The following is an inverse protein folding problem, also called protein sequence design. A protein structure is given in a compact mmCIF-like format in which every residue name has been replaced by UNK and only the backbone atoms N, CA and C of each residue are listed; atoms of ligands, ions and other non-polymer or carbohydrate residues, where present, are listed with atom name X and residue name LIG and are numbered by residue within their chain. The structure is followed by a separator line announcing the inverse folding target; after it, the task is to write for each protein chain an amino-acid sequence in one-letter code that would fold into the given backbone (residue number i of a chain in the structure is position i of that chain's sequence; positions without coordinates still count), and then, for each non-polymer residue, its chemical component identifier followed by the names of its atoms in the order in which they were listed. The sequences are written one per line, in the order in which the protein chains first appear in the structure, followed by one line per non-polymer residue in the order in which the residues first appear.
data_IF_394962920994
#
_entry.id   IF_394962920994
#
_cell.length_a   1.000
_cell.length_b   1.000
_cell.length_c   1.000
_cell.angle_alpha   90.00
_cell.angle_beta   90.00
_cell.angle_gamma   90.00
#
_symmetry.space_group_name_H-M   'P 1'
#
loop_
_entity.id
_entity.type
_entity.pdbx_description
1 polymer ?
#
# COMPACT_ATOMS: atom_id res chain seq x y z
N UNK A 1 11.55 19.43 14.68
CA UNK A 1 10.70 18.57 14.20
C UNK A 1 11.59 16.90 14.66
N UNK A 2 11.43 16.61 15.59
CA UNK A 2 11.41 14.86 15.74
C UNK A 2 10.37 14.48 15.15
N UNK A 3 10.63 13.80 13.66
CA UNK A 3 9.19 12.65 13.36
C UNK A 3 9.77 11.52 14.22
N UNK A 4 8.53 11.12 14.57
CA UNK A 4 8.50 9.99 15.66
C UNK A 4 8.79 8.67 14.40
N UNK A 5 10.15 8.19 15.13
CA UNK A 5 10.84 7.33 13.73
C UNK A 5 9.74 5.49 14.25
N UNK A 6 9.53 5.14 12.98
CA UNK A 6 8.64 4.17 13.00
C UNK A 6 9.70 2.78 13.40
N UNK A 7 9.37 2.14 14.60
CA UNK A 7 10.11 1.01 14.83
C UNK A 7 9.49 -0.30 15.00
N UNK A 8 8.78 -0.25 15.03
CA UNK A 8 7.77 -1.60 14.82
C UNK A 8 7.02 -1.79 13.99
N UNK A 9 6.60 -2.87 13.26
CA UNK A 9 5.66 -3.03 12.39
C UNK A 9 4.02 -3.29 12.70
N UNK A 10 4.27 -3.05 13.94
CA UNK A 10 3.09 -2.84 14.66
C UNK A 10 1.76 -1.04 14.37
N UNK A 11 3.31 -0.26 13.69
CA UNK A 11 2.99 0.93 13.40
C UNK A 11 3.01 0.85 12.08
N UNK A 12 2.75 0.12 11.16
CA UNK A 12 2.41 0.38 9.48
C UNK A 12 1.13 0.54 9.45
N UNK A 13 0.56 1.06 8.79
CA UNK A 13 -0.72 1.38 8.33
C UNK A 13 -1.50 0.06 7.66
N UNK A 14 -0.93 -1.04 6.76
CA UNK A 14 -1.23 -2.05 6.77
C UNK A 14 0.25 -2.80 6.24
N UNK A 15 -0.39 -4.04 6.40
CA UNK A 15 1.03 -5.45 6.06
C UNK A 15 0.37 -6.71 5.26
N UNK A 16 0.75 -6.93 4.70
CA UNK A 16 0.70 -8.42 3.80
C UNK A 16 2.12 -8.92 3.38
N UNK A 17 1.80 -10.28 4.67
CA UNK A 17 3.06 -10.93 4.49
C UNK A 17 3.27 -11.48 2.77
N UNK A 18 4.57 -11.94 2.46
CA UNK A 18 4.21 -13.03 1.38
C UNK A 18 3.92 -14.57 1.16
N UNK A 19 4.33 -14.44 2.72
CA UNK A 19 4.44 -16.38 2.93
C UNK A 19 2.88 -16.67 3.15
N UNK A 20 1.41 -15.35 3.59
CA UNK A 20 0.54 -15.68 3.44
C UNK A 20 0.00 -15.61 1.81
N UNK A 21 0.72 -15.71 0.65
CA UNK A 21 -0.11 -15.70 -0.56
C UNK A 21 0.11 -17.83 -0.54
N UNK A 22 -1.56 -18.02 -0.87
CA UNK A 22 -1.43 -19.45 -1.14
C UNK A 22 -0.98 -19.89 -2.59
N UNK A 23 -0.38 -21.01 -2.73
CA UNK A 23 0.17 -22.07 -3.73
C UNK A 23 -1.40 -22.39 -4.74
N UNK A 24 -2.17 -21.80 -4.93
CA UNK A 24 -3.55 -22.19 -5.28
C UNK A 24 -3.53 -21.18 -6.36
N UNK A 25 -3.87 -21.74 -7.47
CA UNK A 25 -4.57 -21.30 -9.20
C UNK A 25 -4.86 -19.63 -8.85
N UNK A 26 -4.45 -18.69 -9.81
CA UNK A 26 -4.42 -17.34 -9.75
C UNK A 26 -3.62 -16.43 -8.39
N UNK A 27 -2.76 -16.90 -7.94
CA UNK A 27 -2.23 -16.72 -6.91
C UNK A 27 -0.25 -17.02 -7.45
N UNK A 28 0.59 -15.72 -7.78
CA UNK A 28 1.39 -15.77 -8.00
C UNK A 28 2.73 -14.86 -6.99
N UNK A 29 3.94 -15.70 -6.66
CA UNK A 29 4.53 -14.68 -6.16
C UNK A 29 6.07 -14.71 -6.92
N UNK A 30 6.82 -14.05 -6.82
CA UNK A 30 8.10 -14.57 -7.65
C UNK A 30 9.29 -15.13 -6.17
N UNK A 31 8.17 -14.60 -4.93
CA UNK A 31 9.46 -15.40 -3.54
C UNK A 31 9.07 -17.57 -3.94
N UNK A 32 8.49 -17.75 -4.82
CA UNK A 32 8.76 -19.01 -5.38
C UNK A 32 9.71 -19.39 -6.22
N UNK A 33 9.53 -18.34 -6.82
CA UNK A 33 10.81 -18.84 -7.78
C UNK A 33 10.56 -18.10 -9.26
N UNK A 34 11.06 -17.56 -10.10
CA UNK A 34 10.92 -16.88 -11.67
C UNK A 34 9.86 -18.51 -12.30
N UNK A 35 9.35 -17.74 -13.01
CA UNK A 35 8.53 -18.89 -14.13
C UNK A 35 8.40 -18.14 -15.37
N UNK A 36 8.03 -18.59 -16.50
CA UNK A 36 7.97 -18.34 -17.97
C UNK A 36 6.82 -17.21 -18.17
N UNK A 37 5.86 -17.49 -17.31
CA UNK A 37 4.58 -17.13 -17.53
C UNK A 37 4.01 -15.38 -17.00
N UNK A 38 5.02 -15.21 -16.42
CA UNK A 38 5.07 -13.67 -15.35
C UNK A 38 6.32 -12.98 -15.94
N UNK A 39 5.92 -11.40 -16.00
CA UNK A 39 7.26 -10.78 -16.29
C UNK A 39 8.06 -10.33 -15.15
N UNK A 40 9.38 -10.43 -15.50
CA UNK A 40 10.23 -10.36 -14.42
C UNK A 40 10.00 -9.14 -13.41
N UNK A 41 9.20 -7.89 -14.06
CA UNK A 41 9.25 -6.85 -12.80
C UNK A 41 7.74 -7.16 -12.01
N UNK A 42 7.06 -7.89 -12.19
CA UNK A 42 5.46 -8.86 -11.76
C UNK A 42 6.02 -9.49 -10.20
N UNK A 43 6.04 -8.94 -8.90
CA UNK A 43 6.59 -9.46 -7.95
C UNK A 43 5.51 -10.58 -7.72
N UNK A 44 3.85 -9.81 -7.32
CA UNK A 44 2.93 -10.68 -6.63
C UNK A 44 2.25 -10.07 -8.08
N UNK A 45 1.07 -11.65 -7.90
CA UNK A 45 -0.11 -11.53 -8.58
C UNK A 45 -1.02 -12.22 -7.72
N UNK A 46 -2.28 -11.52 -8.08
CA UNK A 46 -3.97 -12.46 -7.66
C UNK A 46 -4.75 -11.74 -7.89
N UNK A 47 -5.48 -12.94 -8.42
CA UNK A 47 -6.82 -12.72 -9.53
C UNK A 47 -8.13 -13.18 -8.83
N UNK A 48 -9.36 -12.22 -8.77
CA UNK A 48 -10.07 -12.77 -8.09
C UNK A 48 -10.71 -13.95 -8.78
N UNK A 49 -11.56 -14.84 -7.92
CA UNK A 49 -12.68 -16.35 -8.70
C UNK A 49 -13.93 -16.38 -8.15
N UNK A 50 -14.67 -16.50 -8.79
CA UNK A 50 -16.21 -16.48 -8.26
C UNK A 50 -16.15 -18.17 -7.33
N UNK A 51 -16.79 -17.62 -5.97
CA UNK A 51 -16.99 -18.59 -5.09
C UNK A 51 -17.69 -19.40 -5.42
N UNK A 52 -16.84 -21.02 -5.41
CA UNK A 52 -18.06 -22.08 -5.78
C UNK A 52 -19.40 -22.38 -4.96
N UNK A 53 -19.92 -22.88 -5.97
CA UNK A 53 -21.89 -22.75 -5.36
C UNK A 53 -21.99 -24.00 -4.95
N UNK A 54 -22.56 -23.79 -3.58
CA UNK A 54 -22.69 -24.89 -2.54
C UNK A 54 -23.69 -26.07 -3.46
N UNK A 55 -23.06 -27.15 -3.16
CA UNK A 55 -23.91 -27.98 -3.64
C UNK A 55 -25.09 -28.29 -3.24
N UNK A 56 -26.30 -28.32 -3.99
CA UNK A 56 -27.91 -28.77 -3.49
C UNK A 56 -28.09 -30.15 -2.85
N UNK A 57 -28.11 -30.10 -1.66
CA UNK A 57 -28.84 -31.02 -0.72
C UNK A 57 -29.87 -32.06 -1.56
N UNK A 58 -29.45 -33.01 -1.39
CA UNK A 58 -30.43 -34.27 -2.06
C UNK A 58 -32.47 -34.23 -1.44
N UNK A 59 -32.87 -34.04 -2.28
CA UNK A 59 -34.21 -33.59 -1.72
C UNK A 59 -34.78 -34.39 -1.19
N UNK A 60 -34.45 -36.09 -1.03
CA UNK A 60 -34.45 -37.42 0.15
C UNK A 60 -34.18 -36.46 1.32
N UNK A 61 -33.01 -36.13 1.28
CA UNK A 61 -32.23 -35.79 2.78
C UNK A 61 -32.68 -34.18 3.84
N UNK A 62 -32.99 -33.20 2.62
CA UNK A 62 -33.73 -32.06 2.80
C UNK A 62 -34.47 -31.97 4.72
N UNK A 63 -34.92 -32.46 4.51
CA UNK A 63 -35.80 -32.84 6.12
C UNK A 63 -34.90 -33.21 7.45
N UNK A 64 -33.68 -34.22 6.86
CA UNK A 64 -32.64 -34.25 7.58
C UNK A 64 -31.59 -34.14 7.42
N UNK A 65 -31.48 -32.87 7.51
CA UNK A 65 -30.41 -31.59 7.17
C UNK A 65 -30.31 -30.54 8.14
N UNK A 66 -29.09 -30.12 9.19
CA UNK A 66 -29.51 -29.62 10.10
C UNK A 66 -28.80 -28.33 8.94
N UNK A 67 -30.16 -27.40 8.75
CA UNK A 67 -29.99 -25.76 8.03
C UNK A 67 -28.86 -25.36 8.73
N UNK A 68 -28.73 -25.35 10.08
CA UNK A 68 -28.10 -24.18 11.12
C UNK A 68 -26.25 -24.37 10.22
N UNK A 69 -26.45 -26.12 10.09
CA UNK A 69 -24.95 -26.65 10.17
C UNK A 69 -24.68 -26.06 8.39
N UNK A 70 -25.24 -26.51 7.31
CA UNK A 70 -25.05 -25.97 6.13
C UNK A 70 -24.78 -24.60 5.89
N UNK A 71 -25.11 -23.55 6.72
CA UNK A 71 -24.61 -22.31 6.91
C UNK A 71 -23.18 -22.47 7.14
N UNK A 72 -22.58 -23.14 8.07
CA UNK A 72 -21.30 -23.42 8.55
C UNK A 72 -20.29 -23.73 7.32
N UNK A 73 -19.89 -22.96 6.20
CA UNK A 73 -19.37 -23.55 4.77
C UNK A 73 -18.14 -24.40 4.96
N UNK A 74 -17.75 -24.84 6.06
CA UNK A 74 -15.96 -25.61 6.44
C UNK A 74 -16.69 -26.99 7.07
N UNK A 75 -17.67 -26.84 7.86
CA UNK A 75 -18.08 -28.30 8.43
C UNK A 75 -19.12 -29.48 7.63
N UNK A 76 -18.69 -30.32 7.88
CA UNK A 76 -19.47 -31.59 7.48
C UNK A 76 -20.90 -31.56 8.09
N UNK A 77 -21.71 -31.11 7.44
CA UNK A 77 -22.95 -31.40 7.87
C UNK A 77 -23.61 -32.38 8.32
N UNK A 78 -23.99 -33.03 9.34
CA UNK A 78 -24.55 -34.19 10.07
C UNK A 78 -26.29 -34.53 9.86
N UNK A 79 -26.65 -35.24 9.44
CA UNK A 79 -28.39 -35.51 9.28
C UNK A 79 -28.56 -35.74 11.25
N UNK A 80 -29.86 -35.32 11.11
CA UNK A 80 -30.58 -35.20 12.64
C UNK A 80 -30.95 -36.59 12.65
N UNK A 81 -30.75 -37.02 13.87
CA UNK A 81 -31.38 -38.68 13.99
C UNK A 81 -32.73 -39.02 14.37
N UNK A 82 -33.44 -38.07 14.59
CA UNK A 82 -35.11 -37.36 14.37
C UNK A 82 -35.58 -36.48 13.38
N UNK A 83 -36.49 -36.44 13.37
CA UNK A 83 -37.31 -35.33 12.48
C UNK A 83 -38.93 -35.81 13.14
N UNK A 84 -39.50 -34.60 13.35
CA UNK A 84 -41.04 -34.57 13.49
C UNK A 84 -41.47 -33.99 12.47
N UNK A 85 -42.43 -34.59 12.14
CA UNK A 85 -43.83 -34.08 10.81
C UNK A 85 -45.07 -34.35 11.13
N UNK A 86 -46.01 -33.55 10.96
CA UNK A 86 -47.41 -33.49 10.72
C UNK A 86 -47.80 -34.49 10.13
N UNK A 87 -48.47 -35.70 10.61
CA UNK A 87 -49.22 -36.76 9.84
C UNK A 87 -50.72 -36.22 9.90
N UNK A 88 -51.43 -37.48 9.51
CA UNK A 88 -53.22 -36.98 8.97
C UNK A 88 -53.16 -37.85 10.26
N UNK A 89 -54.06 -37.66 11.41
CA UNK A 89 -53.98 -38.21 12.67
C UNK A 89 -55.18 -39.44 12.04
N UNK A 90 -54.41 -40.83 12.06
CA UNK A 90 -55.81 -41.60 12.27
C UNK A 90 -57.45 -42.07 12.58
N UNK A 91 -57.01 -41.49 13.63
CA UNK A 91 -58.03 -41.45 14.38
C UNK A 91 -59.52 -40.24 14.08
N UNK A 92 -59.22 -39.31 13.22
CA UNK A 92 -59.59 -38.18 13.20
C UNK A 92 -61.17 -38.18 12.28
N UNK A 93 -61.88 -38.13 12.99
CA UNK A 93 -63.42 -37.74 12.10
C UNK A 93 -63.91 -36.40 11.55
N UNK A 94 -64.81 -36.10 10.99
CA UNK A 94 -65.14 -34.93 10.68
C UNK A 94 -66.27 -34.23 11.92
N UNK A 95 -66.62 -33.36 12.87
CA UNK A 95 -66.85 -32.83 13.72
C UNK A 95 -66.70 -33.67 15.17
N UNK A 96 -65.10 -34.11 15.11
CA UNK A 96 -64.68 -34.79 16.19
C UNK A 96 -63.86 -33.97 17.07
N UNK A 97 -63.54 -33.36 18.38
CA UNK A 97 -62.23 -32.51 19.02
C UNK A 97 -61.10 -32.99 19.06
N UNK A 98 -60.68 -33.97 18.28
CA UNK A 98 -59.16 -34.29 17.79
C UNK A 98 -58.51 -33.47 16.83
N UNK A 99 -57.31 -33.08 16.75
CA UNK A 99 -56.54 -31.95 15.82
C UNK A 99 -56.32 -33.53 14.35
N UNK A 100 -57.13 -32.54 13.57
CA UNK A 100 -56.86 -33.33 12.65
C UNK A 100 -54.99 -33.78 11.79
N UNK A 101 -53.98 -33.35 12.45
CA UNK A 101 -52.84 -33.47 12.23
C UNK A 101 -52.26 -33.88 13.52
N UNK A 102 -50.95 -35.13 13.67
CA UNK A 102 -50.70 -35.19 14.71
C UNK A 102 -49.55 -35.39 14.33
N UNK A 103 -48.53 -34.89 15.91
CA UNK A 103 -46.98 -34.86 15.27
C UNK A 103 -46.52 -36.72 14.99
N UNK A 104 -45.80 -37.19 14.42
CA UNK A 104 -44.98 -38.04 13.72
C UNK A 104 -43.72 -38.01 14.10
N UNK A 105 -42.97 -39.38 15.21
CA UNK A 105 -41.87 -38.73 15.21
C UNK A 105 -40.83 -40.19 14.58
N UNK A 106 -39.93 -40.02 13.23
CA UNK A 106 -39.14 -40.45 12.20
C UNK A 106 -37.98 -40.77 12.78
N UNK A 107 -37.51 -41.69 12.63
CA UNK A 107 -35.94 -42.13 12.92
C UNK A 107 -35.35 -42.39 11.96
N UNK A 108 -33.36 -41.84 11.55
CA UNK A 108 -32.60 -42.09 10.71
C UNK A 108 -32.16 -43.45 10.59
N UNK A 109 -32.34 -44.16 11.30
CA UNK A 109 -32.00 -45.95 11.64
C UNK A 109 -33.21 -46.28 10.56
N UNK A 110 -34.41 -46.33 10.70
CA UNK A 110 -35.54 -46.14 9.76
C UNK A 110 -35.72 -46.54 8.62
N UNK A 111 -34.62 -45.49 8.13
CA UNK A 111 -34.62 -45.05 6.88
C UNK A 111 -32.89 -45.09 6.58
N UNK A 112 -32.43 -46.49 6.02
CA UNK A 112 -31.01 -46.55 5.30
C UNK A 112 -30.84 -45.83 4.23
N UNK A 113 -31.85 -45.90 3.32
CA UNK A 113 -31.57 -45.37 2.04
C UNK A 113 -31.56 -43.86 2.45
N UNK A 114 -31.79 -42.50 3.08
CA UNK A 114 -31.55 -41.99 3.17
C UNK A 114 -30.03 -41.28 3.60
N UNK A 115 -29.83 -42.78 4.36
CA UNK A 115 -28.03 -42.55 4.96
C UNK A 115 -27.02 -43.16 3.79
N UNK A 116 -27.22 -43.92 3.13
CA UNK A 116 -26.91 -44.06 2.31
C UNK A 116 -26.69 -42.96 1.06
N UNK A 117 -27.50 -42.39 0.69
CA UNK A 117 -27.75 -41.23 -0.14
C UNK A 117 -27.20 -40.19 0.46
N UNK A 118 -27.26 -39.79 1.36
CA UNK A 118 -25.93 -38.80 2.61
C UNK A 118 -24.79 -39.17 2.64
N UNK A 119 -24.33 -40.40 2.46
CA UNK A 119 -23.23 -40.75 2.51
C UNK A 119 -22.43 -40.44 0.98
N UNK A 120 -23.48 -40.77 -0.10
CA UNK A 120 -23.03 -40.83 -1.09
C UNK A 120 -22.44 -38.91 -2.16
N UNK A 121 -23.90 -38.39 -1.57
CA UNK A 121 -23.70 -36.71 -1.51
C UNK A 121 -22.60 -36.03 -0.97
N UNK A 122 -22.10 -36.82 0.46
CA UNK A 122 -20.87 -35.82 1.13
C UNK A 122 -19.92 -36.69 0.13
N UNK A 123 -19.34 -37.77 -0.18
CA UNK A 123 -18.16 -38.56 -0.90
C UNK A 123 -18.30 -37.33 -2.46
N UNK A 124 -18.98 -37.94 -3.32
CA UNK A 124 -18.71 -37.33 -4.58
C UNK A 124 -18.94 -35.73 -4.87
N UNK A 125 -20.10 -35.18 -3.78
CA UNK A 125 -20.33 -33.51 -3.77
C UNK A 125 -19.87 -32.19 -2.92
N UNK A 126 -20.01 -32.32 -1.69
CA UNK A 126 -19.90 -32.01 -0.44
C UNK A 126 -18.04 -31.87 -0.39
N UNK A 127 -17.15 -32.86 -0.36
CA UNK A 127 -16.05 -33.12 -0.21
C UNK A 127 -15.17 -32.16 -1.27
N UNK A 128 -15.54 -32.62 -2.40
CA UNK A 128 -14.82 -31.64 -3.60
C UNK A 128 -15.53 -30.43 -3.46
N UNK A 129 -16.23 -30.04 -3.21
CA UNK A 129 -16.87 -28.54 -3.16
C UNK A 129 -16.00 -27.73 -2.00
N UNK A 130 -16.12 -28.34 -1.03
CA UNK A 130 -14.96 -27.92 0.61
C UNK A 130 -13.83 -28.03 -0.05
N UNK A 131 -12.94 -28.76 -0.39
CA UNK A 131 -11.78 -28.27 -1.31
C UNK A 131 -11.43 -27.24 -2.02
N UNK A 132 -12.02 -27.02 -2.66
CA UNK A 132 -12.29 -25.87 -3.95
C UNK A 132 -12.52 -24.45 -3.18
N UNK A 133 -13.28 -24.83 -2.27
CA UNK A 133 -14.20 -23.61 -1.48
C UNK A 133 -13.08 -23.07 -0.61
N UNK A 134 -12.25 -23.57 -0.17
CA UNK A 134 -11.10 -23.55 1.12
C UNK A 134 -9.76 -23.20 0.25
N UNK A 135 -9.67 -23.52 -1.15
CA UNK A 135 -8.68 -22.91 -1.87
C UNK A 135 -9.39 -21.47 -2.08
N UNK A 136 -10.57 -21.30 -2.47
CA UNK A 136 -11.16 -20.01 -2.84
C UNK A 136 -11.02 -19.58 -1.77
N UNK A 137 -11.24 -19.75 -0.75
CA UNK A 137 -11.49 -18.83 0.68
C UNK A 137 -10.28 -18.23 0.96
N UNK A 138 -8.99 -18.70 0.75
CA UNK A 138 -7.59 -18.93 1.14
C UNK A 138 -7.29 -17.33 0.04
N UNK A 139 -7.37 -17.31 -1.44
CA UNK A 139 -7.27 -16.35 -2.46
C UNK A 139 -7.89 -15.10 -2.16
N UNK A 140 -9.44 -15.60 -1.82
CA UNK A 140 -10.36 -14.23 -1.63
C UNK A 140 -10.19 -13.43 -0.20
N UNK A 141 -9.22 -13.88 0.98
CA UNK A 141 -8.73 -13.52 1.77
C UNK A 141 -7.35 -12.80 1.19
N UNK A 142 -6.38 -13.04 0.58
CA UNK A 142 -5.67 -12.01 0.27
C UNK A 142 -5.70 -11.30 -0.75
N UNK A 143 -6.74 -11.61 -1.24
CA UNK A 143 -7.23 -10.52 -2.57
C UNK A 143 -8.08 -9.26 -2.14
N UNK A 144 -8.82 -9.75 -1.06
CA UNK A 144 -9.49 -8.76 0.35
C UNK A 144 -8.54 -7.82 0.83
N UNK A 145 -6.99 -8.40 1.15
CA UNK A 145 -6.09 -7.72 1.75
C UNK A 145 -5.66 -6.64 0.96
N UNK A 146 -4.76 -7.28 -0.45
CA UNK A 146 -4.75 -6.21 -1.48
C UNK A 146 -5.67 -4.94 -1.93
N UNK A 147 -6.88 -5.51 -1.67
CA UNK A 147 -8.03 -4.33 -2.06
C UNK A 147 -7.86 -3.54 -1.15
N UNK A 148 -8.04 -3.73 0.33
CA UNK A 148 -8.17 -2.61 1.40
C UNK A 148 -6.88 -2.09 1.27
N UNK A 149 -5.62 -2.88 1.03
CA UNK A 149 -4.00 -1.98 0.75
C UNK A 149 -4.28 -0.56 -0.27
N UNK A 150 -5.19 -0.84 -1.69
CA UNK A 150 -4.93 0.19 -2.67
C UNK A 150 -6.04 0.74 -2.41
N UNK A 151 -7.07 0.64 -1.68
CA UNK A 151 -8.27 1.75 -1.02
C UNK A 151 -8.27 2.76 -0.33
N UNK A 152 -6.54 2.12 0.53
CA UNK A 152 -6.06 2.93 1.64
C UNK A 152 -5.14 3.81 1.45
N UNK A 153 -4.42 3.09 0.33
CA UNK A 153 -3.40 4.64 -0.81
C UNK A 153 -4.03 4.98 -1.46
N UNK A 154 -5.02 5.10 -1.82
CA UNK A 154 -5.92 5.98 -2.97
C UNK A 154 -6.61 7.24 -1.55
N UNK A 155 -6.95 6.47 -0.46
CA UNK A 155 -7.69 7.46 0.91
C UNK A 155 -6.61 8.16 1.22
N UNK A 156 -5.00 7.46 1.62
CA UNK A 156 -3.79 8.21 2.82
C UNK A 156 -3.53 9.29 1.38
N UNK A 157 -3.43 9.40 -0.33
CA UNK A 157 -2.58 9.61 -0.63
C UNK A 157 -1.14 9.83 -0.54
N UNK A 158 -0.43 10.48 -0.79
CA UNK A 158 1.20 10.78 -1.37
C UNK A 158 1.71 10.72 0.34
N UNK A 159 1.47 10.95 1.77
CA UNK A 159 1.88 10.66 2.66
C UNK A 159 2.20 9.24 2.83
N UNK A 160 1.48 8.91 2.32
CA UNK A 160 1.72 7.23 2.66
C UNK A 160 2.88 6.63 1.41
N UNK A 161 3.37 5.73 1.70
CA UNK A 161 4.18 4.85 0.55
C UNK A 161 3.80 3.20 0.69
N UNK A 162 4.16 2.62 -0.57
CA UNK A 162 4.05 1.63 -0.53
C UNK A 162 5.21 0.57 -1.00
N UNK A 163 6.08 -0.30 -0.29
CA UNK A 163 7.06 -0.40 -0.05
C UNK A 163 6.98 -2.29 0.00
N UNK A 164 7.64 -3.02 -0.50
CA UNK A 164 7.95 -4.22 -0.22
C UNK A 164 9.12 -4.45 0.69
N UNK A 165 9.39 -4.85 1.96
CA UNK A 165 10.05 -5.04 2.73
C UNK A 165 10.87 -5.87 2.75
N UNK A 166 11.99 -6.57 3.27
CA UNK A 166 13.26 -7.55 3.33
C UNK A 166 13.68 -7.47 4.49
N UNK A 167 13.50 -8.70 5.18
CA UNK A 167 14.87 -8.89 6.37
C UNK A 167 14.06 -7.87 7.55
N UNK A 168 13.13 -8.61 8.27
CA UNK A 168 12.99 -8.10 9.40
C UNK A 168 13.81 -8.80 10.58
N UNK A 169 14.06 -7.51 11.06
CA UNK A 169 14.77 -7.49 11.79
C UNK A 169 13.97 -7.52 13.43
N UNK A 170 14.21 -8.19 14.81
CA UNK A 170 14.00 -8.35 15.80
C UNK A 170 15.16 -8.28 16.64
N UNK A 171 15.13 -7.27 17.82
CA UNK A 171 16.16 -6.79 18.25
C UNK A 171 15.49 -5.99 19.77
N UNK A 172 16.21 -6.50 20.36
CA UNK A 172 16.02 -5.17 21.76
C UNK A 172 17.18 -4.67 21.79
N UNK A 173 17.70 -3.16 21.78
CA UNK A 173 18.42 -2.58 21.58
C UNK A 173 19.64 -2.36 23.11
N UNK A 174 20.60 -1.97 23.31
CA UNK A 174 21.18 -1.98 24.35
C UNK A 174 20.70 -1.05 25.50
N UNK A 175 20.07 0.19 24.81
CA UNK A 175 19.19 1.27 25.20
C UNK A 175 17.70 0.82 25.77
N UNK A 176 17.27 -1.09 25.79
CA UNK A 176 16.72 -1.30 25.99
C UNK A 176 15.46 -1.19 25.01
N UNK A 177 15.41 -0.51 24.48
CA UNK A 177 14.11 -0.08 23.51
C UNK A 177 13.95 -1.35 22.26
N UNK A 178 12.82 -1.77 22.02
CA UNK A 178 12.69 -2.58 20.74
C UNK A 178 12.33 -2.01 19.35
N UNK A 179 13.24 -2.86 18.31
CA UNK A 179 13.03 -2.47 17.37
C UNK A 179 12.29 -3.62 16.12
N UNK A 180 11.69 -3.90 15.53
CA UNK A 180 10.94 -4.63 14.83
C UNK A 180 10.46 -4.78 13.86
N UNK A 181 11.68 -4.17 12.90
CA UNK A 181 11.59 -3.54 11.44
C UNK A 181 11.94 -4.12 10.23
N UNK A 182 11.79 -4.14 8.57
CA UNK A 182 12.64 -4.48 8.12
C UNK A 182 14.01 -3.32 7.67
N UNK A 183 14.88 -4.46 7.56
CA UNK A 183 16.21 -3.79 7.10
C UNK A 183 16.34 -3.34 5.56
N UNK A 184 15.57 -3.93 4.19
CA UNK A 184 15.89 -3.71 3.20
C UNK A 184 14.15 -3.02 3.06
N UNK A 185 14.18 -2.72 2.16
CA UNK A 185 12.64 -2.21 1.71
C UNK A 185 13.15 -1.44 -0.06
N UNK A 186 12.06 -1.85 -1.00
CA UNK A 186 11.96 -1.38 -2.26
C UNK A 186 10.76 -1.00 -2.76
N UNK A 187 10.60 0.23 -3.22
CA UNK A 187 8.97 1.28 -3.82
C UNK A 187 8.43 0.26 -4.47
N UNK A 188 7.31 -0.08 -4.09
CA UNK A 188 6.17 -0.74 -5.27
C UNK A 188 4.96 0.29 -5.61
N UNK A 189 4.28 -0.52 -6.37
CA UNK A 189 3.41 -0.15 -6.80
C UNK A 189 2.42 -1.29 -6.74
N UNK A 190 0.51 -0.79 -6.43
CA UNK A 190 0.20 -1.60 -6.70
C UNK A 190 -1.28 -1.35 -7.35
N UNK A 191 -1.18 -2.17 -8.86
CA UNK A 191 -1.99 -2.44 -9.97
C UNK A 191 -3.20 -2.85 -9.66
N UNK A 192 -4.55 -2.58 -10.48
CA UNK A 192 -5.80 -3.02 -10.45
C UNK A 192 -6.31 -3.05 -11.65
N UNK A 193 -6.54 -4.20 -12.08
CA UNK A 193 -7.06 -4.23 -13.07
C UNK A 193 -8.66 -5.04 -13.32
N UNK A 194 -9.47 -3.56 -13.62
CA UNK A 194 -11.34 -4.05 -12.84
C UNK A 194 -11.65 -5.29 -14.06
N UNK A 195 -10.74 -5.65 -15.46
CA UNK A 195 -11.80 -6.25 -16.34
C UNK A 195 -11.19 -8.09 -15.92
N UNK A 196 -10.17 -7.67 -15.10
CA UNK A 196 -9.90 -9.31 -14.91
C UNK A 196 -10.07 -9.70 -13.36
N UNK A 197 -10.23 -8.53 -12.92
CA UNK A 197 -9.97 -8.35 -11.12
C UNK A 197 -9.00 -8.45 -10.56
N UNK A 198 -7.87 -8.45 -11.34
CA UNK A 198 -6.81 -9.02 -10.92
C UNK A 198 -5.93 -7.66 -10.56
N UNK A 199 -4.97 -8.04 -9.35
CA UNK A 199 -4.22 -7.03 -8.61
C UNK A 199 -2.77 -7.97 -9.06
N UNK A 200 -1.72 -6.25 -9.30
CA UNK A 200 -0.13 -6.81 -9.85
C UNK A 200 0.53 -6.12 -9.05
N UNK A 201 1.46 -6.67 -8.13
CA UNK A 201 2.73 -5.47 -7.11
C UNK A 201 3.95 -5.59 -8.39
N UNK A 202 4.40 -4.54 -8.64
CA UNK A 202 5.54 -4.08 -9.54
C UNK A 202 6.57 -3.33 -8.79
N UNK A 203 7.86 -3.31 -9.12
CA UNK A 203 8.56 -2.04 -8.81
C UNK A 203 8.12 -0.90 -9.01
N UNK A 204 8.48 0.26 -8.49
CA UNK A 204 8.04 2.13 -8.91
C UNK A 204 8.86 1.84 -10.11
N UNK A 205 8.08 2.66 -11.23
CA UNK A 205 8.28 2.73 -12.63
C UNK A 205 10.20 3.20 -13.17
N UNK A 206 10.83 3.46 -12.08
CA UNK A 206 12.48 3.48 -12.32
C UNK A 206 12.82 2.30 -12.02
N UNK A 207 12.57 1.58 -11.73
CA UNK A 207 13.30 -0.17 -11.38
C UNK A 207 12.87 -0.30 -9.96
N UNK A 208 13.24 -1.46 -9.29
CA UNK A 208 13.39 -2.04 -8.25
C UNK A 208 14.75 -1.35 -7.39
N UNK A 209 14.74 -0.03 -6.77
CA UNK A 209 15.67 0.34 -5.64
C UNK A 209 15.66 -0.19 -4.46
N UNK A 210 16.35 -0.97 -4.30
CA UNK A 210 16.49 -1.69 -2.67
C UNK A 210 17.06 -0.83 -1.98
N UNK A 211 17.09 -0.17 -0.80
CA UNK A 211 17.76 0.44 0.20
C UNK A 211 17.89 -0.02 0.98
N UNK A 212 18.68 0.12 1.91
CA UNK A 212 18.46 -0.24 3.42
C UNK A 212 18.15 0.82 4.68
N UNK A 213 17.27 0.20 5.21
CA UNK A 213 16.61 1.08 6.43
C UNK A 213 17.67 1.15 7.81
N UNK A 214 18.00 1.38 8.37
CA UNK A 214 18.23 2.00 9.58
C UNK A 214 18.03 2.47 10.59
N UNK A 215 17.23 3.45 9.79
CA UNK A 215 16.84 4.79 10.38
C UNK A 215 15.65 4.68 12.03
N UNK A 216 15.62 2.92 12.10
CA UNK A 216 14.67 2.99 13.28
C UNK A 216 15.98 2.87 14.32
N UNK A 217 16.81 2.95 14.47
CA UNK A 217 17.59 2.72 15.50
C UNK A 217 18.40 4.34 15.70
N UNK A 218 18.70 4.15 16.66
CA UNK A 218 19.31 5.39 17.12
C UNK A 218 21.02 5.38 16.40
N UNK A 219 21.16 6.89 16.64
CA UNK A 219 22.65 7.35 15.38
C UNK A 219 23.71 6.42 16.28
N UNK A 220 23.55 6.50 17.73
CA UNK A 220 24.73 5.56 18.71
C UNK A 220 24.42 4.16 17.92
N UNK A 221 23.44 3.65 17.80
CA UNK A 221 23.77 2.23 17.74
C UNK A 221 23.52 1.70 16.27
N UNK A 222 23.36 2.61 15.12
CA UNK A 222 23.72 2.43 13.75
C UNK A 222 25.04 2.39 13.53
N UNK A 223 25.34 0.91 13.02
CA UNK A 223 26.85 0.21 12.64
C UNK A 223 27.67 1.51 11.50
N UNK A 224 28.42 1.96 11.42
CA UNK A 224 29.19 3.15 10.71
C UNK A 224 29.25 2.27 9.48
N UNK A 225 28.82 3.18 8.65
CA UNK A 225 29.05 3.10 7.23
C UNK A 225 27.91 1.32 6.62
N UNK A 226 27.67 0.72 7.69
CA UNK A 226 26.57 -0.67 6.74
C UNK A 226 25.71 0.22 6.14
N UNK A 227 24.93 0.58 6.36
CA UNK A 227 24.18 1.54 5.04
C UNK A 227 24.84 1.49 3.70
N UNK A 228 25.77 2.10 3.78
CA UNK A 228 26.46 2.63 2.42
C UNK A 228 27.07 1.42 1.81
N UNK A 229 27.65 0.61 2.35
CA UNK A 229 28.13 -1.02 2.02
C UNK A 229 27.32 -1.43 1.72
N UNK A 230 25.80 -1.15 2.47
CA UNK A 230 24.57 -2.56 2.05
C UNK A 230 23.89 -1.56 0.77
N UNK A 231 24.01 -0.07 0.82
CA UNK A 231 23.45 0.23 -0.83
C UNK A 231 24.26 -0.10 -2.13
N UNK A 232 25.96 -0.18 -1.96
CA UNK A 232 26.69 -0.52 -3.27
C UNK A 232 26.75 -1.91 -3.43
N UNK A 233 26.48 -3.16 -2.41
CA UNK A 233 26.12 -4.21 -3.01
C UNK A 233 24.73 -4.63 -3.56
N UNK A 234 23.49 -3.96 -3.01
CA UNK A 234 22.45 -3.98 -3.16
C UNK A 234 22.47 -3.57 -5.42
N UNK A 235 22.63 -2.32 -5.02
CA UNK A 235 22.83 -1.99 -6.56
C UNK A 235 23.46 -2.94 -7.73
N UNK A 236 24.81 -4.06 -7.18
CA UNK A 236 25.58 -4.39 -7.87
C UNK A 236 24.79 -6.04 -8.19
N UNK A 237 23.37 -6.15 -7.99
CA UNK A 237 22.72 -7.10 -7.83
C UNK A 237 21.37 -6.59 -8.46
N UNK A 238 21.56 -5.61 -9.69
CA UNK A 238 19.99 -5.24 -10.42
C UNK A 238 19.20 -4.84 -9.55
N UNK A 239 19.50 -4.78 -8.54
CA UNK A 239 18.06 -4.21 -7.52
C UNK A 239 17.24 -4.97 -7.16
N UNK A 240 17.02 -6.64 -7.97
CA UNK A 240 15.96 -7.21 -7.62
C UNK A 240 16.08 -8.09 -6.40
N UNK A 241 14.64 -7.69 -5.43
CA UNK A 241 14.59 -8.62 -4.36
C UNK A 241 14.32 -9.87 -4.28
N UNK A 242 14.58 -10.39 -5.41
CA UNK A 242 14.28 -11.84 -5.79
C UNK A 242 15.26 -12.44 -5.52
N UNK A 243 16.59 -12.02 -5.94
CA UNK A 243 18.07 -12.43 -6.02
C UNK A 243 18.31 -13.03 -4.80
N UNK A 244 18.15 -14.25 -4.10
CA UNK A 244 18.46 -14.42 -2.72
C UNK A 244 19.93 -14.55 -2.24
N UNK A 245 21.00 -14.90 -3.20
CA UNK A 245 21.83 -14.46 -2.86
C UNK A 245 22.81 -13.37 -2.89
N UNK A 246 22.39 -12.41 -3.40
CA UNK A 246 22.31 -10.93 -3.16
C UNK A 246 22.04 -10.33 -1.88
N UNK A 247 20.22 -10.73 -1.64
CA UNK A 247 19.82 -10.07 -0.70
C UNK A 247 20.30 -10.89 0.56
N UNK A 248 20.20 -11.98 0.72
CA UNK A 248 20.67 -12.67 1.90
C UNK A 248 22.01 -12.19 2.82
N UNK A 249 23.24 -12.10 1.57
CA UNK A 249 24.50 -11.47 1.96
C UNK A 249 24.30 -10.18 2.39
N UNK A 250 23.87 -9.57 2.03
CA UNK A 250 22.84 -7.80 2.74
C UNK A 250 22.47 -7.71 3.94
N UNK A 251 21.41 -8.90 4.12
CA UNK A 251 20.95 -9.18 5.39
C UNK A 251 21.85 -9.48 6.75
N UNK A 252 22.45 -10.79 6.10
CA UNK A 252 23.32 -11.40 7.41
C UNK A 252 24.84 -10.24 7.57
N UNK A 253 25.41 -9.46 6.45
CA UNK A 253 26.06 -8.35 6.73
C UNK A 253 25.81 -7.40 7.63
N UNK A 254 24.41 -6.61 7.45
CA UNK A 254 23.47 -6.00 8.45
C UNK A 254 23.68 -6.41 9.61
N UNK A 255 22.82 -7.47 9.86
CA UNK A 255 22.78 -8.30 10.86
C UNK A 255 24.08 -8.21 12.23
N UNK A 256 25.12 -8.79 11.07
CA UNK A 256 26.47 -9.22 11.92
C UNK A 256 27.30 -7.42 12.16
N UNK A 257 27.19 -6.74 11.51
CA UNK A 257 27.21 -4.99 11.49
C UNK A 257 26.74 -4.61 13.03
N UNK A 258 25.34 -5.04 12.82
CA UNK A 258 24.68 -4.44 14.51
C UNK A 258 25.09 -5.42 15.83
N UNK A 259 25.07 -6.88 15.19
CA UNK A 259 25.88 -7.64 17.01
C UNK A 259 26.56 -9.01 16.20
N UNK A 260 27.90 -8.97 16.22
CA UNK A 260 28.48 -10.06 15.79
C UNK A 260 27.76 -11.43 16.28
N UNK A 261 27.06 -11.22 17.34
CA UNK A 261 26.37 -12.71 17.59
C UNK A 261 24.96 -12.78 17.29
N UNK A 262 24.58 -11.86 16.11
CA UNK A 262 23.19 -11.89 15.69
C UNK A 262 23.06 -13.26 14.46
N UNK A 263 21.50 -13.85 14.48
CA UNK A 263 21.25 -14.43 13.47
C UNK A 263 20.46 -14.28 12.09
N UNK A 264 20.43 -15.17 10.89
CA UNK A 264 19.99 -14.53 10.04
C UNK A 264 19.25 -15.84 9.90
N UNK A 265 17.95 -15.90 9.39
CA UNK A 265 16.62 -17.13 8.92
C UNK A 265 16.65 -16.64 7.34
N UNK A 266 16.96 -17.75 6.97
CA UNK A 266 16.05 -16.98 5.00
C UNK A 266 14.57 -18.12 4.88
N UNK A 267 13.74 -17.78 6.42
CA UNK A 267 12.40 -18.22 6.28
C UNK A 267 11.84 -17.29 5.55
N UNK A 268 10.50 -17.26 4.95
CA UNK A 268 9.45 -16.34 4.18
C UNK A 268 8.51 -16.59 5.43
N UNK A 269 8.14 -17.65 5.92
CA UNK A 269 6.95 -17.17 7.28
C UNK A 269 8.01 -16.36 8.57
N UNK A 270 7.02 -15.61 8.76
CA UNK A 270 7.46 -14.76 10.03
C UNK A 270 7.04 -15.55 11.56
N UNK A 271 8.19 -15.72 12.51
CA UNK A 271 8.23 -16.25 13.19
C UNK A 271 8.01 -15.56 14.41
N UNK A 272 7.20 -15.49 15.63
CA UNK A 272 7.00 -15.24 16.89
C UNK A 272 7.91 -14.97 17.94
N UNK A 273 9.38 -14.29 17.56
CA UNK A 273 10.39 -14.04 17.83
C UNK A 273 10.15 -13.05 18.97
N UNK A 274 10.94 -13.47 20.56
CA UNK A 274 10.80 -12.51 21.53
C UNK A 274 12.34 -11.67 21.23
N UNK A 275 11.78 -10.07 21.01
CA UNK A 275 13.13 -8.85 21.12
C UNK A 275 14.11 -9.57 22.24
N UNK A 276 15.53 -10.00 21.89
CA UNK A 276 16.36 -10.35 22.82
C UNK A 276 18.07 -9.27 22.72
N UNK A 277 19.03 -9.51 23.43
CA UNK A 277 20.16 -8.41 23.25
C UNK A 277 20.42 -8.87 22.08
N UNK A 278 20.29 -10.07 21.45
CA UNK A 278 20.99 -10.78 20.32
C UNK A 278 19.94 -10.65 19.07
N UNK A 279 20.51 -9.55 18.14
CA UNK A 279 19.22 -9.51 17.05
C UNK A 279 19.24 -10.85 15.93
N UNK A 280 17.95 -10.98 15.44
CA UNK A 280 17.31 -11.66 14.54
C UNK A 280 16.88 -11.25 13.70
N UNK A 281 17.32 -11.67 12.23
CA UNK A 281 16.78 -10.97 11.13
C UNK A 281 16.26 -12.40 10.14
N UNK A 282 14.93 -12.56 10.06
CA UNK A 282 13.98 -13.42 9.02
C UNK A 282 14.12 -12.78 7.29
N UNK A 283 14.17 -13.57 6.76
CA UNK A 283 13.89 -12.87 5.42
C UNK A 283 12.42 -12.16 5.06
N UNK A 284 11.67 -12.59 5.89
CA UNK A 284 10.07 -12.75 5.72
C UNK A 284 9.33 -11.21 4.93
N UNK A 285 9.26 -11.50 3.68
CA UNK A 285 9.23 -10.78 2.93
C UNK A 285 7.69 -9.90 2.90
N UNK A 286 7.32 -8.58 3.03
CA UNK A 286 5.80 -8.23 3.15
C UNK A 286 5.43 -6.97 2.38
N UNK A 287 4.52 -7.21 1.96
CA UNK A 287 4.02 -5.88 1.19
C UNK A 287 3.46 -4.72 2.29
N UNK A 288 4.07 -3.97 2.44
CA UNK A 288 3.98 -2.30 3.47
C UNK A 288 3.25 -1.20 3.00
N UNK A 289 2.01 -0.84 3.53
CA UNK A 289 1.34 0.46 3.41
C UNK A 289 2.16 1.16 4.55
N UNK A 290 2.82 2.02 4.50
CA UNK A 290 3.26 3.29 5.92
C UNK A 290 3.10 4.40 5.13
N UNK A 291 3.20 5.41 6.74
CA UNK A 291 3.91 6.81 6.28
C UNK A 291 5.14 6.72 5.67
N UNK A 292 5.12 7.94 4.96
CA UNK A 292 6.82 8.23 3.74
C UNK A 292 7.56 8.70 5.17
N UNK A 293 8.81 7.95 4.94
CA UNK A 293 9.62 8.38 5.87
C UNK A 293 10.75 10.09 5.32
N UNK A 294 10.26 10.86 6.40
CA UNK A 294 10.96 12.30 5.88
C UNK A 294 12.18 12.19 5.98
N UNK A 295 12.97 11.39 6.23
CA UNK A 295 14.60 11.11 6.06
C UNK A 295 15.33 11.88 5.08
N UNK A 296 14.33 12.01 3.61
CA UNK A 296 15.12 12.62 2.60
C UNK A 296 15.06 13.98 2.66
N UNK A 297 13.52 14.58 3.42
CA UNK A 297 13.84 16.15 3.71
C UNK A 297 14.44 16.61 4.61
N UNK A 298 15.30 15.39 5.80
CA UNK A 298 16.01 15.63 6.87
C UNK A 298 17.25 15.77 6.18
N UNK A 299 17.72 14.75 5.23
CA UNK A 299 19.04 15.09 4.62
C UNK A 299 19.22 16.51 3.97
N UNK A 300 18.01 16.62 3.06
CA UNK A 300 18.17 17.82 2.93
C UNK A 300 18.77 19.04 3.56
N UNK A 301 17.68 19.07 4.23
CA UNK A 301 17.91 20.44 5.51
C UNK A 301 19.21 20.35 5.94
N UNK A 302 20.00 18.79 6.43
CA UNK A 302 21.51 18.98 7.03
C UNK A 302 22.17 19.70 5.71
N UNK A 303 21.92 18.93 4.95
CA UNK A 303 23.35 20.26 3.59
C UNK A 303 22.79 21.31 3.28
N UNK A 304 21.73 21.63 3.38
CA UNK A 304 21.35 23.10 3.40
C UNK A 304 22.29 23.78 4.97
N UNK A 305 21.73 23.35 5.80
CA UNK A 305 22.50 24.05 7.02
C UNK A 305 23.70 23.96 7.25
N UNK A 306 24.52 22.75 6.48
CA UNK A 306 26.32 22.31 6.31
C UNK A 306 26.79 23.54 5.34
N UNK A 307 25.72 23.51 4.28
CA UNK A 307 26.14 25.00 3.26
C UNK A 307 25.88 26.58 3.93
N UNK A 308 25.32 26.83 5.03
CA UNK A 308 24.97 27.50 5.29
C UNK A 308 26.44 28.00 6.49
N UNK A 309 26.35 26.91 7.28
CA UNK A 309 27.36 27.07 8.01
C UNK A 309 29.05 27.35 7.56
N UNK A 310 29.02 26.82 6.25
CA UNK A 310 30.28 26.77 5.18
C UNK A 310 30.38 28.23 4.53
N UNK A 311 29.06 29.17 5.06
CA UNK A 311 28.99 30.60 4.75
C UNK A 311 28.71 30.66 3.14
N UNK A 312 28.45 30.08 2.34
CA UNK A 312 27.88 30.36 1.24
C UNK A 312 26.71 30.82 1.84
N UNK A 313 26.48 31.97 0.31
CA UNK A 313 25.76 32.65 0.46
C UNK A 313 24.38 32.57 0.46
N UNK A 314 22.74 32.76 0.85
CA UNK A 314 21.79 32.32 0.09
C UNK A 314 21.00 33.79 -0.83
N UNK A 315 20.90 32.75 -1.71
CA UNK A 315 20.10 32.95 -2.86
C UNK A 315 19.41 34.55 -1.99
N UNK A 316 19.46 35.86 -2.25
CA UNK A 316 18.43 36.94 -1.75
C UNK A 316 16.95 37.02 -2.13
N UNK A 317 16.44 35.96 -3.10
CA UNK A 317 15.24 35.41 -3.64
C UNK A 317 14.78 35.00 -2.15
N UNK A 318 15.94 33.42 -2.05
CA UNK A 318 15.10 33.03 -0.85
C UNK A 318 15.08 33.61 0.67
N UNK A 319 15.91 34.64 0.82
CA UNK A 319 16.21 35.38 2.20
C UNK A 319 14.82 36.06 2.19
N UNK A 320 14.26 36.60 0.75
CA UNK A 320 13.17 37.31 0.82
C UNK A 320 11.72 36.61 1.48
N UNK A 321 11.74 35.41 0.50
CA UNK A 321 10.92 34.29 0.75
C UNK A 321 10.53 33.78 2.20
N UNK A 322 11.82 33.85 3.22
CA UNK A 322 11.96 33.18 4.84
C UNK A 322 11.49 34.38 5.28
N UNK A 323 11.63 35.78 5.17
CA UNK A 323 11.54 36.90 5.75
C UNK A 323 13.31 37.34 6.29
N UNK A 324 13.93 36.77 6.03
CA UNK A 324 15.39 36.40 6.64
C UNK A 324 16.26 37.94 6.54
N UNK A 325 15.60 39.56 7.17
CA UNK A 325 16.21 40.76 7.20
C UNK A 325 17.71 40.16 7.14
N UNK A 326 18.35 40.28 6.67
CA UNK A 326 19.59 40.62 7.20
C UNK A 326 20.37 42.32 7.21
N UNK A 327 21.03 42.48 8.47
CA UNK A 327 20.81 43.65 8.82
C UNK A 327 21.54 44.95 8.75
N UNK A 328 21.88 44.72 6.75
CA UNK A 328 22.50 45.11 5.82
C UNK A 328 22.41 46.05 5.02
N UNK A 329 21.41 47.34 5.49
CA UNK A 329 21.67 48.83 4.86
C UNK A 329 20.41 48.38 3.38
N UNK A 330 19.57 48.11 3.66
CA UNK A 330 18.50 48.75 2.58
C UNK A 330 17.47 49.89 3.06
N UNK A 331 18.04 50.91 2.79
CA UNK A 331 16.76 51.99 2.94
C UNK A 331 15.38 51.87 2.50
N UNK A 332 14.88 51.77 3.77
CA UNK A 332 13.19 51.98 3.41
C UNK A 332 12.74 52.93 1.89
N UNK A 333 12.89 52.65 0.93
CA UNK A 333 12.00 53.16 -0.19
C UNK A 333 10.30 53.36 -0.36
N UNK A 334 10.45 54.15 0.90
CA UNK A 334 8.80 54.45 0.33
C UNK A 334 8.14 54.93 -0.58
N UNK A 335 7.89 54.60 -1.97
CA UNK A 335 8.10 55.12 -3.35
C UNK A 335 6.70 53.98 -3.45
N UNK A 336 5.72 54.98 -3.31
CA UNK A 336 4.64 55.13 -4.56
C UNK A 336 5.02 55.17 -5.89
N UNK A 337 5.59 54.40 -6.66
CA UNK A 337 5.44 54.76 -7.70
C UNK A 337 4.83 53.80 -8.60
N UNK A 338 3.71 53.78 -8.77
CA UNK A 338 2.22 53.87 -9.94
C UNK A 338 3.44 54.04 -11.28
N UNK A 339 4.21 52.79 -11.65
CA UNK A 339 4.80 53.63 -12.92
C UNK A 339 3.98 52.24 -13.83
N UNK A 340 2.53 52.87 -14.64
CA UNK A 340 2.08 52.48 -15.41
C UNK A 340 3.19 51.71 -16.55
N UNK A 341 3.94 51.27 -16.03
CA UNK A 341 4.53 50.47 -17.79
C UNK A 341 3.84 49.42 -18.17
N UNK A 342 2.78 49.76 -18.94
CA UNK A 342 1.87 48.64 -19.60
C UNK A 342 3.19 47.84 -20.92
N UNK A 343 3.26 46.81 -20.54
CA UNK A 343 4.00 46.21 -21.56
C UNK A 343 3.70 45.75 -22.81
N UNK A 344 4.70 46.54 -23.84
CA UNK A 344 4.06 46.46 -25.23
C UNK A 344 4.62 44.90 -25.62
N UNK A 345 4.90 44.16 -24.98
CA UNK A 345 5.19 42.60 -25.42
C UNK A 345 3.99 41.17 -25.47
N UNK A 346 4.36 40.59 -26.45
CA UNK A 346 3.38 39.74 -26.98
C UNK A 346 3.08 38.93 -25.71
N UNK A 347 1.73 38.36 -24.51
CA UNK A 347 1.48 37.74 -23.84
C UNK A 347 1.01 36.21 -24.50
N UNK A 348 1.72 34.81 -23.96
CA UNK A 348 1.75 33.78 -24.44
C UNK A 348 0.70 33.14 -23.29
N UNK A 349 -0.74 33.23 -23.20
CA UNK A 349 -1.65 32.76 -22.67
C UNK A 349 -2.47 31.60 -23.38
N UNK A 350 -2.41 30.54 -23.27
CA UNK A 350 -3.60 29.52 -24.31
C UNK A 350 -5.19 29.43 -23.75
N UNK A 351 -4.81 29.59 -22.86
CA UNK A 351 -6.33 29.91 -21.80
C UNK A 351 -6.59 31.40 -21.31
N UNK A 352 -8.56 31.31 -21.65
CA UNK A 352 -8.95 32.52 -21.60
C UNK A 352 -8.28 34.03 -20.05
N UNK A 353 -8.04 34.61 -20.33
CA UNK A 353 -7.73 35.42 -19.05
C UNK A 353 -8.14 36.60 -19.31
N UNK A 354 -8.63 37.48 -17.55
CA UNK A 354 -8.73 39.04 -17.83
C UNK A 354 -7.49 39.67 -17.42
N UNK A 355 -7.92 41.13 -17.21
CA UNK A 355 -6.84 41.76 -17.41
C UNK A 355 -6.25 41.89 -16.07
N UNK A 356 -6.38 41.25 -14.96
CA UNK A 356 -6.10 41.09 -13.62
C UNK A 356 -4.90 40.33 -13.41
N UNK A 357 -5.45 38.72 -14.49
CA UNK A 357 -4.66 37.84 -14.62
C UNK A 357 -3.55 38.58 -15.33
N UNK A 358 -3.36 39.18 -16.17
CA UNK A 358 -2.39 39.71 -17.23
C UNK A 358 -1.01 40.56 -16.74
N UNK A 359 -1.83 41.55 -15.61
CA UNK A 359 -0.74 42.21 -14.79
C UNK A 359 -0.36 41.18 -13.72
N UNK A 360 -0.46 40.21 -13.79
CA UNK A 360 0.53 39.14 -12.74
C UNK A 360 2.16 39.19 -14.12
N UNK A 361 1.55 39.43 -14.90
CA UNK A 361 3.02 39.54 -15.62
C UNK A 361 4.09 40.22 -15.64
N UNK A 362 3.21 41.27 -15.71
CA UNK A 362 4.06 42.82 -15.34
C UNK A 362 4.75 42.72 -14.00
N UNK A 363 3.98 42.29 -13.24
CA UNK A 363 4.57 42.51 -11.95
C UNK A 363 5.68 40.99 -11.24
N UNK A 364 5.31 40.03 -12.21
CA UNK A 364 6.33 38.96 -11.93
C UNK A 364 7.94 39.60 -12.71
N UNK A 365 7.83 40.20 -13.62
CA UNK A 365 9.05 41.11 -14.19
C UNK A 365 9.57 42.12 -13.36
N UNK A 366 8.95 42.88 -12.64
CA UNK A 366 9.16 43.98 -11.75
C UNK A 366 9.58 43.75 -10.24
N UNK A 367 9.57 42.37 -9.92
CA UNK A 367 9.46 42.31 -8.73
C UNK A 367 10.09 40.74 -8.38
N UNK A 368 10.73 40.80 -7.25
CA UNK A 368 11.35 39.25 -7.12
C UNK A 368 10.63 38.08 -6.70
N UNK A 369 9.42 38.52 -6.03
CA UNK A 369 8.41 37.46 -5.77
C UNK A 369 6.62 38.55 -5.57
N UNK A 370 5.88 37.89 -6.26
CA UNK A 370 4.28 37.71 -6.54
C UNK A 370 3.08 36.73 -5.95
N UNK A 371 3.03 37.42 -4.90
CA UNK A 371 1.73 36.87 -3.93
C UNK A 371 0.34 36.60 -4.92
N UNK A 372 0.34 35.77 -5.77
CA UNK A 372 -1.54 35.41 -6.09
C UNK A 372 -2.70 35.18 -5.33
N UNK A 373 -3.24 35.92 -4.59
CA UNK A 373 -4.60 35.46 -3.88
C UNK A 373 -5.90 35.26 -4.35
N UNK A 374 -7.01 34.51 -4.31
CA UNK A 374 -8.24 34.68 -4.93
C UNK A 374 -8.97 33.59 -4.32
N UNK A 375 -10.34 33.36 -3.91
CA UNK A 375 -11.34 32.69 -3.73
C UNK A 375 -11.35 31.34 -4.08
N UNK A 376 -12.06 30.30 -4.23
CA UNK A 376 -12.52 29.26 -4.86
C UNK A 376 -12.77 29.51 -6.29
N UNK A 377 -12.65 28.91 -7.35
CA UNK A 377 -13.64 29.48 -8.61
C UNK A 377 -13.30 30.68 -9.46
N UNK A 378 -12.22 31.53 -8.75
CA UNK A 378 -12.17 32.57 -9.86
C UNK A 378 -10.37 32.23 -11.27
N UNK A 379 -10.18 31.18 -11.57
CA UNK A 379 -9.53 30.31 -12.36
C UNK A 379 -7.89 30.89 -11.92
N UNK A 380 -7.38 30.56 -10.57
CA UNK A 380 -6.37 30.43 -10.23
C UNK A 380 -5.53 29.65 -10.74
N UNK A 381 -6.54 28.17 -11.16
CA UNK A 381 -5.54 27.18 -11.92
C UNK A 381 -5.21 27.70 -13.78
N UNK A 382 -6.15 28.35 -13.99
CA UNK A 382 -5.49 29.28 -15.30
C UNK A 382 -4.81 30.06 -15.40
N UNK A 383 -4.60 30.45 -14.50
CA UNK A 383 -3.75 31.83 -14.37
C UNK A 383 -2.66 30.93 -14.23
N UNK A 384 -2.64 29.78 -13.26
CA UNK A 384 -1.27 29.89 -13.13
C UNK A 384 -0.27 28.26 -14.90
N UNK A 385 -1.54 27.81 -15.34
CA UNK A 385 -0.95 27.63 -16.59
C UNK A 385 -0.91 28.14 -17.88
N UNK A 386 -1.13 29.10 -17.31
CA UNK A 386 -1.12 30.72 -18.60
C UNK A 386 0.18 31.07 -18.35
N UNK A 387 0.50 31.43 -17.05
CA UNK A 387 2.26 31.80 -16.38
C UNK A 387 3.36 30.59 -16.85
N UNK A 388 2.69 29.44 -16.67
CA UNK A 388 3.83 28.26 -17.02
C UNK A 388 3.99 28.89 -18.75
N UNK A 389 3.20 28.49 -19.48
CA UNK A 389 3.19 28.76 -20.72
C UNK A 389 3.84 30.12 -21.30
N UNK A 390 3.58 30.76 -20.83
CA UNK A 390 4.17 32.14 -20.78
C UNK A 390 6.18 32.09 -20.57
N UNK A 391 6.26 31.84 -19.45
CA UNK A 391 7.53 31.81 -18.53
C UNK A 391 8.18 30.67 -19.98
N UNK A 392 7.41 29.58 -20.51
CA UNK A 392 8.25 28.94 -21.01
C UNK A 392 8.55 28.81 -22.53
N UNK A 393 7.59 29.70 -23.38
CA UNK A 393 8.14 30.75 -24.04
C UNK A 393 8.23 31.66 -24.48
N UNK A 394 9.08 32.59 -23.06
CA UNK A 394 9.45 33.30 -23.66
C UNK A 394 11.18 33.08 -22.80
N UNK A 395 11.18 31.42 -22.98
CA UNK A 395 13.02 30.72 -22.46
C UNK A 395 13.00 30.87 -21.21
N UNK A 396 12.46 30.89 -20.43
CA UNK A 396 12.44 30.81 -18.54
C UNK A 396 12.72 29.59 -18.50
N UNK A 397 13.48 28.77 -17.39
CA UNK A 397 13.11 27.78 -16.87
C UNK A 397 12.27 28.00 -15.65
N UNK A 398 11.43 27.33 -15.61
CA UNK A 398 10.38 27.11 -14.25
C UNK A 398 10.10 25.93 -13.92
N UNK A 399 10.49 25.78 -12.58
CA UNK A 399 9.69 25.30 -10.93
C UNK A 399 8.81 25.06 -10.84
N UNK A 400 7.77 24.13 -10.78
CA UNK A 400 6.32 24.59 -10.29
C UNK A 400 6.03 23.03 -9.18
N UNK A 401 6.00 23.44 -8.04
CA UNK A 401 5.51 22.87 -6.21
C UNK A 401 4.40 22.87 -5.88
N UNK A 402 3.99 22.24 -5.28
CA UNK A 402 2.70 22.20 -5.08
C UNK A 402 2.56 20.97 -3.81
N UNK A 403 1.46 21.24 -2.84
CA UNK A 403 1.64 20.68 -1.54
C UNK A 403 0.53 19.36 -1.70
N UNK A 404 0.22 19.10 -2.78
CA UNK A 404 -0.38 18.12 -3.73
C UNK A 404 0.24 17.38 -4.85
N UNK A 405 0.41 16.26 -5.11
CA UNK A 405 0.68 15.78 -6.68
C UNK A 405 -0.45 16.51 -7.75
N UNK A 406 -2.23 16.08 -6.91
CA UNK A 406 -3.02 16.33 -7.96
C UNK A 406 -3.22 17.73 -7.93
N UNK A 407 -2.44 18.63 -7.26
CA UNK A 407 -2.51 20.37 -7.83
C UNK A 407 -1.54 20.08 -8.89
N UNK A 408 -1.14 19.29 -9.14
CA UNK A 408 0.08 19.29 -10.44
C UNK A 408 -0.50 18.59 -11.11
N UNK A 409 -1.41 17.50 -11.14
CA UNK A 409 -2.01 16.73 -12.36
C UNK A 409 -3.11 17.54 -12.81
N UNK A 410 -3.58 18.32 -12.05
CA UNK A 410 -4.60 19.12 -12.91
C UNK A 410 -3.96 20.34 -13.43
N UNK A 411 -2.87 20.58 -13.32
CA UNK A 411 -2.06 21.80 -13.87
C UNK A 411 -1.24 20.91 -14.87
N UNK A 412 -1.26 19.92 -15.01
CA UNK A 412 -0.05 19.38 -16.20
C UNK A 412 -1.74 19.12 -17.38
N UNK A 413 -2.46 19.09 -16.99
CA UNK A 413 -3.89 18.72 -17.73
C UNK A 413 -4.43 20.15 -18.58
N UNK A 414 -3.80 21.21 -17.75
CA UNK A 414 -4.61 23.01 -18.29
C UNK A 414 -3.50 23.31 -19.32
N UNK A 415 -2.36 22.41 -19.06
CA UNK A 415 -1.05 22.95 -20.53
C UNK A 415 -0.71 22.28 -21.65
N UNK A 416 -1.16 23.06 -22.61
CA UNK A 416 -0.72 22.32 -23.55
C UNK A 416 0.17 21.18 -23.75
N UNK A 417 -0.10 20.04 -24.50
CA UNK A 417 0.71 18.79 -24.44
C UNK A 417 1.67 19.00 -25.34
N UNK A 418 1.94 19.86 -26.30
CA UNK A 418 2.81 20.51 -27.07
C UNK A 418 4.21 21.44 -26.27
N UNK A 419 4.23 21.38 -25.33
CA UNK A 419 4.63 22.13 -24.09
C UNK A 419 5.34 20.96 -23.45
#
# INVERSE_FOLDING_TARGET
LRSKLIRDIAEYEKILWVSSIPHERGCFTQAWGRDEEHEPDEWIEVETRREPELPAVPTQCKDWVNQTALRNKGDLPELLSKISRQIRNPDWREGSDQPETIPHTEHLKDHPAIQRTWDRYVEEKWLPWTESHNAWEKVHKVYSSLFTIHQEQLRLGEEYELVLGLGLLTWQTPTGQRARRHLVVADAILEFEARLGKFTVRPHTEGAKLRPELDMLDIEEQPARAEETAKVSLSRADDDPWEKGCVEGVLQALVHSINSQGDYDDTLEVKNIRASSKPVVELAPALILRKRSAKGLTETLKRIKEQIEKGEDIPGEFADLAEVHTKNGCEQGDGQDETNAEFDGEIFFPKPSNDEQRRIVDKIRAASGVLVQGPPGTGKSHTIANLICHLLATGQRTLITAKTPRALQVLEGLVPNEL
#
